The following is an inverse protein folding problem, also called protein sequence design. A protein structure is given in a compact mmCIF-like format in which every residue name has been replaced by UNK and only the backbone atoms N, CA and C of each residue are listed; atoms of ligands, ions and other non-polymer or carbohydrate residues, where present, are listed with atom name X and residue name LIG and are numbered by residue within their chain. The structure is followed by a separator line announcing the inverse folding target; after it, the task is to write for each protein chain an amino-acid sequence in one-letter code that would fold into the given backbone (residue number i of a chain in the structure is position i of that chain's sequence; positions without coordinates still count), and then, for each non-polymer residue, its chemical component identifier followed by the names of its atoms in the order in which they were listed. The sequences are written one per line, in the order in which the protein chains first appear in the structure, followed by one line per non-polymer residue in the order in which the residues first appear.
data_IF_555635208260
#
_entry.id   IF_555635208260
#
_cell.length_a   1.000
_cell.length_b   1.000
_cell.length_c   1.000
_cell.angle_alpha   90.00
_cell.angle_beta   90.00
_cell.angle_gamma   90.00
#
_symmetry.space_group_name_H-M   'P 1'
#
loop_
_entity.id
_entity.type
_entity.pdbx_description
1 polymer ?
#
# COMPACT_ATOMS: atom_id res chain seq x y z
N UNK A 1 12.33 -40.29 11.43
CA UNK A 1 12.41 -38.83 11.82
C UNK A 1 12.50 -37.80 10.76
N UNK A 2 11.38 -37.63 10.29
CA UNK A 2 11.13 -36.51 8.77
C UNK A 2 11.46 -34.77 9.33
N UNK A 3 12.91 -33.96 8.73
CA UNK A 3 12.99 -32.85 8.98
C UNK A 3 11.53 -32.03 8.87
N UNK A 4 10.97 -31.43 9.90
CA UNK A 4 9.41 -30.84 9.87
C UNK A 4 10.20 -29.48 10.10
N UNK A 5 11.60 -28.98 9.92
CA UNK A 5 11.92 -27.57 9.69
C UNK A 5 11.88 -26.78 8.54
N UNK A 6 11.42 -27.63 7.29
CA UNK A 6 11.70 -26.94 5.87
C UNK A 6 10.75 -25.68 5.69
N UNK A 7 9.50 -25.46 6.92
CA UNK A 7 8.43 -24.38 6.79
C UNK A 7 7.99 -23.83 7.17
N UNK A 8 8.92 -23.44 8.54
CA UNK A 8 8.39 -22.59 9.59
C UNK A 8 9.36 -21.01 8.83
N UNK A 9 8.60 -20.56 9.22
CA UNK A 9 8.50 -18.95 8.81
C UNK A 9 9.44 -18.08 10.40
N UNK A 10 10.58 -17.39 9.93
CA UNK A 10 11.22 -16.87 10.66
C UNK A 10 10.98 -15.07 10.51
N UNK A 11 11.21 -13.76 11.30
CA UNK A 11 10.75 -12.74 11.72
C UNK A 11 10.98 -12.34 10.53
N UNK A 12 11.98 -12.10 9.19
CA UNK A 12 12.28 -11.90 8.38
C UNK A 12 11.45 -12.02 7.12
N UNK A 13 10.98 -13.21 7.01
CA UNK A 13 9.99 -14.13 6.32
C UNK A 13 8.42 -12.80 6.23
N UNK A 14 8.02 -12.74 7.59
CA UNK A 14 6.52 -11.97 8.27
C UNK A 14 6.96 -10.88 7.90
N UNK A 15 8.42 -10.17 8.04
CA UNK A 15 8.19 -8.79 7.54
C UNK A 15 8.41 -8.58 6.15
N UNK A 16 8.83 -9.47 5.26
CA UNK A 16 8.59 -9.11 3.67
C UNK A 16 7.23 -9.45 3.37
N UNK A 17 6.70 -10.44 3.66
CA UNK A 17 5.11 -10.60 3.40
C UNK A 17 4.49 -9.87 4.11
N UNK A 18 4.61 -8.72 5.21
CA UNK A 18 3.69 -7.76 5.61
C UNK A 18 3.93 -6.53 5.02
N UNK A 19 5.30 -6.41 4.55
CA UNK A 19 5.77 -5.20 3.14
C UNK A 19 4.83 -5.57 2.12
N UNK A 20 4.71 -6.64 1.46
CA UNK A 20 4.55 -6.72 0.40
C UNK A 20 3.19 -6.97 0.76
N UNK A 21 2.21 -7.35 1.60
CA UNK A 21 0.87 -7.38 2.00
C UNK A 21 -0.04 -5.31 1.98
N UNK A 22 0.80 -5.12 2.58
CA UNK A 22 0.48 -3.78 3.32
C UNK A 22 0.83 -2.58 2.63
N UNK A 23 1.98 -2.95 2.11
CA UNK A 23 2.92 -1.30 1.17
C UNK A 23 2.35 -1.24 -0.32
N UNK A 24 1.42 -0.43 -0.68
CA UNK A 24 0.80 -0.33 -1.98
C UNK A 24 1.26 1.40 -2.12
N UNK A 25 1.63 1.61 -3.17
CA UNK A 25 1.89 2.61 -3.57
C UNK A 25 1.04 4.02 -4.15
N UNK A 26 -0.11 3.15 -4.28
CA UNK A 26 -1.47 3.66 -4.39
C UNK A 26 -2.26 4.91 -3.17
N UNK A 27 -1.18 4.40 -1.80
CA UNK A 27 -1.63 5.06 -1.04
C UNK A 27 -0.62 6.70 -0.61
N UNK A 28 0.07 6.31 -1.58
CA UNK A 28 1.25 7.86 -1.51
C UNK A 28 0.54 9.07 -2.03
N UNK A 29 0.32 9.03 -2.91
CA UNK A 29 -0.86 10.51 -3.28
C UNK A 29 -1.89 10.76 -2.26
N UNK A 30 -2.05 9.96 -1.93
CA UNK A 30 -3.34 10.64 -1.14
C UNK A 30 -2.71 11.51 0.07
N UNK A 31 -1.88 11.34 0.70
CA UNK A 31 -0.81 12.62 1.63
C UNK A 31 -0.43 13.35 1.05
N UNK A 32 0.43 13.50 -0.30
CA UNK A 32 1.53 13.85 -0.83
C UNK A 32 0.82 15.51 -0.74
N UNK A 33 -0.41 15.50 -1.05
CA UNK A 33 -1.27 17.10 -1.08
C UNK A 33 -0.72 18.41 -0.13
N UNK A 34 -0.26 17.65 1.01
CA UNK A 34 -0.13 17.71 2.35
C UNK A 34 1.48 18.73 2.76
N UNK A 35 2.20 18.07 1.43
CA UNK A 35 3.50 18.91 1.28
C UNK A 35 4.44 18.40 2.95
N UNK A 36 5.21 19.49 3.24
CA UNK A 36 5.91 18.97 4.40
C UNK A 36 5.33 18.10 5.89
N UNK A 37 4.04 18.76 5.88
CA UNK A 37 3.00 18.41 6.78
C UNK A 37 2.80 17.06 6.34
N UNK A 38 3.23 16.03 5.45
CA UNK A 38 2.75 14.53 5.23
C UNK A 38 3.64 13.91 6.31
N UNK A 39 4.87 14.66 6.85
CA UNK A 39 5.68 13.52 6.82
C UNK A 39 5.35 13.24 7.89
N UNK A 40 4.91 14.72 9.01
CA UNK A 40 4.41 14.81 10.74
C UNK A 40 3.13 13.87 11.03
N UNK A 41 2.26 13.66 9.31
CA UNK A 41 1.58 12.97 9.95
C UNK A 41 1.70 11.26 9.64
N UNK A 42 2.75 11.10 8.53
CA UNK A 42 2.79 9.71 8.68
C UNK A 42 3.72 8.63 10.17
N UNK A 43 4.21 10.12 10.69
CA UNK A 43 5.28 9.55 12.05
C UNK A 43 3.28 9.64 12.84
N UNK A 44 2.85 10.43 13.09
CA UNK A 44 1.64 10.80 13.80
C UNK A 44 0.77 9.40 13.64
N UNK A 45 0.62 8.99 12.69
CA UNK A 45 -0.69 8.00 12.02
C UNK A 45 0.07 7.14 12.80
N UNK A 46 1.71 6.75 12.47
CA UNK A 46 2.38 5.67 13.17
C UNK A 46 2.18 5.10 14.56
N UNK A 47 2.69 6.12 15.40
CA UNK A 47 3.04 6.03 16.78
C UNK A 47 1.40 5.98 17.35
N UNK A 48 0.61 6.66 16.67
CA UNK A 48 -0.94 6.79 16.94
C UNK A 48 -2.43 5.39 17.28
N UNK A 49 -1.31 4.85 15.88
CA UNK A 49 -2.38 3.71 15.30
C UNK A 49 -1.54 2.91 15.07
N UNK A 50 -0.62 2.68 13.91
CA UNK A 50 -0.35 1.77 13.20
C UNK A 50 0.42 0.94 14.34
N UNK A 51 1.23 0.97 15.38
CA UNK A 51 2.33 0.48 15.99
C UNK A 51 1.11 0.40 17.33
N UNK A 52 0.76 0.83 17.86
CA UNK A 52 -0.79 0.52 18.66
C UNK A 52 -1.07 -1.02 18.26
N UNK A 53 -1.66 -0.83 16.70
CA UNK A 53 -2.58 -2.07 15.93
C UNK A 53 -1.70 -3.11 15.79
N UNK A 54 -0.27 -3.23 15.84
CA UNK A 54 0.80 -4.06 15.43
C UNK A 54 1.34 -4.74 16.84
N UNK A 55 1.01 -4.32 17.92
CA UNK A 55 0.91 -4.38 19.36
C UNK A 55 -0.05 -5.65 19.62
N UNK A 56 -1.13 -5.09 19.52
CA UNK A 56 -2.95 -5.52 19.63
C UNK A 56 -2.71 -7.02 19.06
N UNK A 57 -2.39 -7.01 17.04
CA UNK A 57 -2.01 -8.27 16.48
C UNK A 57 -1.32 -9.04 17.08
N UNK A 58 -0.03 -8.48 17.82
CA UNK A 58 0.76 -9.25 17.84
C UNK A 58 0.85 -9.79 19.25
N UNK A 59 -0.38 -9.77 20.75
CA UNK A 59 -0.43 -10.13 21.65
C UNK A 59 -1.66 -10.89 21.49
N UNK A 60 -2.63 -10.80 20.73
CA UNK A 60 -3.99 -11.44 20.21
C UNK A 60 -3.36 -12.53 19.43
N UNK A 61 -2.42 -12.72 18.44
CA UNK A 61 -1.89 -13.63 17.73
C UNK A 61 -1.30 -14.79 18.47
N UNK A 62 -1.03 -14.17 19.72
CA UNK A 62 -0.04 -15.21 20.42
C UNK A 62 -0.49 -15.91 21.73
N UNK A 63 -1.83 -15.02 22.10
CA UNK A 63 -2.61 -15.40 23.40
C UNK A 63 -3.97 -16.58 22.83
N UNK A 64 -4.48 -15.94 21.24
CA UNK A 64 -5.15 -17.31 21.11
C UNK A 64 -4.70 -17.72 19.65
N UNK A 65 -3.90 -18.39 19.70
CA UNK A 65 -3.00 -19.37 18.17
C UNK A 65 -3.94 -19.73 17.80
N UNK A 66 -4.66 -19.87 17.64
CA UNK A 66 -6.23 -20.33 16.28
C UNK A 66 -6.13 -19.94 15.13
N UNK A 67 -5.80 -20.54 13.92
CA UNK A 67 -6.26 -20.08 13.17
C UNK A 67 -7.22 -19.95 12.51
N UNK A 68 -7.60 -18.21 12.37
CA UNK A 68 -9.27 -17.49 11.93
C UNK A 68 -8.81 -15.95 12.28
N UNK A 69 -7.55 -15.54 12.66
CA UNK A 69 -7.50 -14.03 12.78
C UNK A 69 -8.56 -13.29 14.02
N UNK A 70 -8.71 -12.30 13.00
CA UNK A 70 -9.56 -11.28 13.57
C UNK A 70 -10.97 -11.87 13.90
N UNK A 71 -11.55 -12.70 13.34
CA UNK A 71 -12.53 -13.34 13.84
C UNK A 71 -12.76 -14.05 15.18
N UNK A 72 -11.32 -14.57 15.61
CA UNK A 72 -11.17 -15.87 16.55
C UNK A 72 -11.35 -14.97 17.52
N UNK A 73 -10.61 -13.51 17.62
CA UNK A 73 -10.13 -12.80 18.94
C UNK A 73 -11.68 -12.39 18.93
N UNK A 74 -12.30 -11.83 18.29
CA UNK A 74 -14.03 -10.89 18.04
C UNK A 74 -15.12 -11.96 19.13
N UNK A 75 -14.92 -13.07 18.56
CA UNK A 75 -15.57 -14.43 19.14
C UNK A 75 -15.22 -14.60 20.75
N UNK A 76 -14.18 -14.57 21.01
CA UNK A 76 -13.30 -15.20 22.12
C UNK A 76 -14.02 -13.43 23.10
N UNK A 77 -14.10 -12.54 22.88
CA UNK A 77 -14.15 -11.52 23.29
C UNK A 77 -15.54 -10.71 23.87
N UNK A 78 -16.41 -11.15 22.52
CA UNK A 78 -17.76 -10.55 22.31
C UNK A 78 -18.65 -11.08 21.93
N UNK A 79 -18.36 -12.84 21.54
CA UNK A 79 -19.54 -13.66 21.32
C UNK A 79 -19.63 -13.74 19.58
N UNK A 80 -20.29 -14.93 18.88
CA UNK A 80 -20.52 -14.94 17.59
C UNK A 80 -21.21 -13.82 17.37
N UNK A 81 -22.06 -13.27 17.46
CA UNK A 81 -22.89 -12.14 17.07
C UNK A 81 -21.65 -10.85 16.12
N UNK A 82 -21.48 -10.85 17.01
CA UNK A 82 -20.39 -9.50 17.10
C UNK A 82 -19.04 -9.94 16.15
N UNK A 83 -18.67 -10.75 16.13
CA UNK A 83 -17.63 -11.49 15.24
C UNK A 83 -18.47 -11.70 13.90
N UNK A 84 -19.54 -12.47 13.75
CA UNK A 84 -19.50 -12.17 12.32
C UNK A 84 -20.72 -10.99 11.77
N UNK A 85 -20.45 -9.96 12.49
CA UNK A 85 -21.11 -8.59 11.60
C UNK A 85 -19.58 -7.84 11.49
N UNK A 86 -18.36 -8.04 11.98
CA UNK A 86 -17.21 -7.27 11.78
C UNK A 86 -16.67 -8.41 10.61
N UNK A 87 -16.52 -9.87 10.52
CA UNK A 87 -16.54 -10.49 9.22
C UNK A 87 -16.76 -10.37 7.81
N UNK A 88 -18.39 -9.75 7.97
CA UNK A 88 -18.80 -9.46 7.14
C UNK A 88 -18.79 -8.36 6.83
N UNK A 89 -18.60 -7.05 7.56
CA UNK A 89 -17.98 -5.98 7.10
C UNK A 89 -16.82 -5.62 6.58
N UNK A 90 -15.39 -6.67 6.92
CA UNK A 90 -14.22 -6.77 6.46
C UNK A 90 -14.60 -7.45 4.91
N UNK A 91 -15.29 -8.28 4.97
CA UNK A 91 -15.63 -8.63 3.34
C UNK A 91 -16.09 -7.71 2.49
N UNK A 92 -16.99 -7.17 3.25
CA UNK A 92 -17.16 -5.87 1.95
C UNK A 92 -16.32 -4.95 1.81
N UNK A 93 -15.64 -4.56 2.86
CA UNK A 93 -14.42 -3.47 2.49
C UNK A 93 -13.37 -4.01 1.74
N UNK A 94 -13.19 -5.88 1.34
CA UNK A 94 -12.23 -6.44 0.73
C UNK A 94 -13.06 -6.15 -0.76
N UNK A 95 -14.22 -6.29 -0.67
CA UNK A 95 -14.84 -6.39 -2.00
C UNK A 95 -15.22 -4.67 -2.86
N UNK A 96 -14.94 -3.63 -2.19
CA UNK A 96 -14.57 -2.70 -2.17
C UNK A 96 -13.24 -1.93 -2.84
N UNK A 97 -12.46 -2.69 -1.94
CA UNK A 97 -11.16 -2.31 -2.20
C UNK A 97 -10.65 -2.58 -3.70
N UNK A 98 -11.15 -4.46 -4.20
CA UNK A 98 -10.53 -4.27 -5.59
C UNK A 98 -11.04 -3.33 -6.99
N UNK A 99 -12.36 -2.95 -7.05
CA UNK A 99 -12.57 -1.36 -7.64
C UNK A 99 -11.36 -0.63 -7.95
N UNK A 100 -11.10 -0.30 -6.62
CA UNK A 100 -10.66 0.94 -6.79
C UNK A 100 -9.11 0.47 -6.37
N UNK A 101 -8.55 -0.64 -6.55
CA UNK A 101 -7.11 -1.08 -7.06
C UNK A 101 -7.01 -1.17 -8.92
N UNK A 102 -8.30 -1.48 -9.36
CA UNK A 102 -8.31 -1.58 -11.07
C UNK A 102 -8.63 -0.54 -11.20
N UNK A 103 -9.50 0.40 -10.73
CA UNK A 103 -8.76 1.82 -11.20
C UNK A 103 -7.77 2.44 -11.06
N UNK A 104 -6.85 2.54 -10.25
CA UNK A 104 -5.24 2.58 -10.11
C UNK A 104 -4.80 2.09 -11.51
N UNK A 105 -4.97 0.91 -11.73
CA UNK A 105 -4.06 0.12 -12.66
C UNK A 105 -4.46 1.12 -13.79
N UNK A 106 -6.13 0.81 -14.36
CA UNK A 106 -6.36 1.79 -15.70
C UNK A 106 -6.17 3.37 -15.91
N UNK A 107 -5.93 3.44 -14.93
CA UNK A 107 -5.50 5.44 -14.70
C UNK A 107 -3.78 4.97 -15.29
N UNK A 108 -3.32 3.95 -14.76
CA UNK A 108 -2.36 3.94 -15.30
C UNK A 108 -1.52 3.18 -17.09
N UNK A 109 -2.64 2.69 -17.26
CA UNK A 109 -2.22 2.22 -18.57
C UNK A 109 -3.21 4.00 -19.05
N UNK A 110 -3.43 4.44 -18.52
CA UNK A 110 -4.36 5.48 -19.67
C UNK A 110 -3.20 6.37 -20.05
N UNK A 111 -2.37 6.71 -19.23
CA UNK A 111 -0.97 7.35 -19.21
C UNK A 111 -0.17 6.93 -19.85
N UNK A 112 -0.29 5.34 -20.21
CA UNK A 112 0.73 5.77 -21.65
C UNK A 112 0.30 5.47 -22.70
N UNK A 113 -1.10 5.99 -23.22
CA UNK A 113 -1.68 5.39 -24.66
C UNK A 113 -1.71 7.15 -24.56
N UNK A 114 -2.49 8.36 -23.68
CA UNK A 114 -2.44 9.79 -23.62
C UNK A 114 -3.02 9.96 -22.60
N UNK A 115 -2.67 11.17 -21.47
CA UNK A 115 -3.40 11.84 -20.96
C UNK A 115 -4.46 11.58 -20.90
N UNK A 116 -5.23 12.07 -22.07
CA UNK A 116 -7.16 12.45 -22.18
C UNK A 116 -7.53 10.28 -22.15
N UNK A 117 -6.89 9.68 -22.15
CA UNK A 117 -7.74 8.38 -21.56
C UNK A 117 -7.51 7.59 -20.07
N UNK A 118 -6.32 8.41 -19.46
CA UNK A 118 -6.36 8.50 -18.14
C UNK A 118 -7.21 9.20 -17.56
N UNK A 119 -8.19 9.88 -17.76
CA UNK A 119 -9.31 11.16 -17.54
C UNK A 119 -10.92 9.90 -17.76
N UNK A 120 -10.52 9.87 -18.79
CA UNK A 120 -11.74 8.77 -19.99
C UNK A 120 -12.52 7.83 -18.60
N UNK A 121 -13.61 8.67 -17.66
CA UNK A 121 -14.21 7.47 -17.07
C UNK A 121 -14.81 6.21 -17.65
N UNK A 122 -15.22 6.49 -18.54
CA UNK A 122 -15.43 5.08 -19.25
C UNK A 122 -14.42 3.91 -19.77
N UNK A 123 -13.46 4.37 -20.12
CA UNK A 123 -12.12 3.37 -20.42
C UNK A 123 -11.97 2.57 -19.46
N UNK A 124 -11.94 3.80 -17.89
CA UNK A 124 -11.27 3.03 -16.80
C UNK A 124 -12.35 2.29 -16.39
N UNK A 125 -13.72 2.55 -16.13
CA UNK A 125 -15.14 1.35 -15.67
C UNK A 125 -15.56 0.12 -16.10
N UNK A 126 -15.23 0.65 -17.68
CA UNK A 126 -15.56 -0.83 -18.22
C UNK A 126 -14.21 -1.51 -18.31
N UNK A 127 -13.02 -0.59 -18.30
CA UNK A 127 -11.90 -1.89 -18.69
C UNK A 127 -11.57 -2.91 -17.25
N UNK A 128 -11.84 -1.95 -15.84
CA UNK A 128 -11.88 -2.45 -15.10
C UNK A 128 -13.00 -3.43 -14.35
N UNK A 129 -14.31 -3.36 -15.12
CA UNK A 129 -15.22 -4.24 -14.73
C UNK A 129 -15.17 -5.88 -15.88
N UNK A 130 -14.27 -5.17 -16.83
CA UNK A 130 -13.76 -6.86 -17.96
C UNK A 130 -12.85 -7.74 -17.31
N UNK A 131 -12.20 -6.82 -16.54
CA UNK A 131 -10.62 -7.21 -16.11
C UNK A 131 -11.00 -7.80 -14.57
N UNK A 132 -12.26 -7.25 -14.24
CA UNK A 132 -12.69 -8.16 -12.65
C UNK A 132 -13.19 -9.27 -13.08
N UNK A 133 -14.16 -9.50 -13.96
CA UNK A 133 -14.52 -10.54 -14.69
C UNK A 133 -13.50 -12.02 -14.94
N UNK A 134 -12.81 -11.52 -15.68
CA UNK A 134 -11.75 -12.10 -16.33
C UNK A 134 -10.99 -12.83 -15.08
N UNK A 135 -10.44 -12.01 -14.37
CA UNK A 135 -9.97 -12.74 -12.85
C UNK A 135 -10.65 -13.41 -11.88
N UNK A 136 -12.21 -13.27 -11.90
CA UNK A 136 -13.03 -14.18 -10.93
C UNK A 136 -13.63 -15.24 -12.15
N UNK A 137 -13.55 -15.28 -13.44
CA UNK A 137 -13.63 -17.01 -13.98
C UNK A 137 -11.90 -17.38 -13.86
N UNK A 138 -10.86 -16.67 -14.04
CA UNK A 138 -9.37 -17.47 -13.88
C UNK A 138 -9.43 -17.71 -12.26
N UNK A 139 -10.01 -16.99 -11.44
CA UNK A 139 -10.12 -17.76 -10.04
C UNK A 139 -11.10 -19.08 -9.87
N UNK A 140 -12.10 -19.01 -10.51
CA UNK A 140 -12.94 -20.09 -10.42
C UNK A 140 -11.90 -21.60 -11.13
N UNK A 141 -11.07 -21.67 -12.18
CA UNK A 141 -10.80 -22.07 -13.12
C UNK A 141 -9.21 -23.30 -12.22
N UNK A 142 -9.21 -22.34 -11.01
CA UNK A 142 -8.18 -22.86 -10.18
C UNK A 142 -6.94 -21.91 -9.65
N UNK A 143 -6.66 -21.76 -8.44
CA UNK A 143 -5.70 -20.98 -7.70
C UNK A 143 -3.82 -21.11 -8.28
N UNK A 144 -3.72 -21.93 -8.92
CA UNK A 144 -1.93 -22.22 -9.11
C UNK A 144 -1.29 -20.91 -10.09
N UNK A 145 -2.51 -20.30 -10.84
CA UNK A 145 -2.19 -19.25 -11.63
C UNK A 145 -2.04 -18.39 -11.03
N UNK A 146 -2.94 -17.86 -9.84
CA UNK A 146 -3.39 -16.75 -9.03
C UNK A 146 -2.48 -16.09 -8.16
N UNK A 147 -1.10 -17.66 -7.83
CA UNK A 147 0.16 -17.77 -7.00
C UNK A 147 1.04 -17.14 -7.72
N UNK A 148 1.41 -17.75 -8.91
CA UNK A 148 2.04 -16.92 -10.51
C UNK A 148 2.20 -15.37 -10.56
N UNK A 149 0.57 -15.25 -10.54
CA UNK A 149 0.56 -13.59 -10.93
C UNK A 149 0.98 -12.47 -9.88
N UNK A 150 0.33 -13.42 -8.72
CA UNK A 150 0.48 -12.71 -7.15
C UNK A 150 2.01 -12.01 -6.86
N UNK A 151 2.87 -13.04 -7.40
CA UNK A 151 4.17 -13.06 -7.11
C UNK A 151 4.92 -11.98 -8.40
N UNK A 152 4.58 -11.77 -9.39
CA UNK A 152 5.06 -11.24 -10.08
C UNK A 152 4.49 -9.95 -9.64
N UNK A 153 3.23 -10.00 -10.12
CA UNK A 153 2.79 -8.13 -9.30
C UNK A 153 3.26 -7.61 -8.35
N UNK A 154 3.54 -8.70 -7.21
CA UNK A 154 4.40 -7.63 -6.04
C UNK A 154 5.77 -7.08 -6.36
N UNK A 155 6.44 -8.01 -7.19
CA UNK A 155 7.49 -7.23 -8.36
C UNK A 155 7.51 -6.16 -8.89
N UNK A 156 6.35 -6.39 -10.00
CA UNK A 156 6.00 -5.17 -11.08
C UNK A 156 5.11 -4.16 -10.20
N UNK A 157 4.47 -4.41 -9.28
CA UNK A 157 3.51 -3.63 -9.05
C UNK A 157 4.17 -2.17 -7.75
N UNK A 158 5.10 -3.07 -7.13
CA UNK A 158 5.75 -2.15 -5.64
C UNK A 158 6.91 -2.00 -5.42
N UNK A 159 7.81 -3.45 -5.75
CA UNK A 159 8.80 -2.75 -5.70
C UNK A 159 10.05 -2.23 -6.56
N UNK A 160 9.43 -2.60 -7.98
CA UNK A 160 10.29 -1.79 -8.82
C UNK A 160 9.34 -0.50 -9.05
N UNK A 161 8.11 0.16 -9.20
CA UNK A 161 7.67 1.60 -9.56
C UNK A 161 8.13 2.06 -8.04
N UNK A 162 8.42 1.72 -6.87
CA UNK A 162 8.88 2.12 -5.43
C UNK A 162 10.59 2.59 -5.95
N UNK A 163 11.33 1.84 -6.06
CA UNK A 163 12.54 2.13 -6.48
C UNK A 163 13.06 3.18 -7.54
N UNK A 164 12.24 2.82 -8.51
CA UNK A 164 12.44 3.91 -10.08
C UNK A 164 11.90 5.65 -8.91
N UNK A 165 10.99 5.61 -8.55
CA UNK A 165 10.16 6.95 -7.72
C UNK A 165 11.04 7.22 -7.18
N UNK A 166 12.01 7.08 -5.96
CA UNK A 166 13.15 7.39 -5.45
C UNK A 166 13.95 7.61 -6.30
N UNK A 167 14.48 6.89 -7.10
CA UNK A 167 15.61 7.19 -8.36
C UNK A 167 15.79 8.24 -8.67
N UNK A 168 14.63 8.74 -9.04
CA UNK A 168 13.94 9.78 -9.84
C UNK A 168 13.98 11.06 -9.24
N UNK A 169 13.95 10.75 -7.96
CA UNK A 169 13.57 11.87 -7.16
C UNK A 169 15.65 12.38 -6.80
N UNK A 170 16.34 11.35 -6.47
CA UNK A 170 17.16 11.93 -6.48
C UNK A 170 18.09 12.34 -7.33
N UNK A 171 18.03 11.80 -8.60
CA UNK A 171 18.55 12.07 -10.38
C UNK A 171 17.97 13.55 -10.17
N UNK A 172 16.48 13.96 -9.46
CA UNK A 172 16.08 15.27 -10.41
C UNK A 172 17.09 16.07 -8.96
N UNK A 173 17.42 16.03 -8.24
CA UNK A 173 18.16 16.87 -6.84
C UNK A 173 19.42 16.80 -7.07
N UNK A 174 20.19 15.83 -8.05
CA UNK A 174 21.50 15.60 -8.85
C UNK A 174 21.26 16.70 -9.75
N UNK A 175 20.56 16.55 -10.34
CA UNK A 175 20.31 17.55 -12.27
C UNK A 175 20.46 19.24 -11.50
N UNK A 176 20.23 19.51 -10.56
CA UNK A 176 20.05 20.96 -9.46
C UNK A 176 18.84 21.37 -9.82
N UNK A 177 17.79 20.65 -9.40
CA UNK A 177 16.42 21.36 -9.47
C UNK A 177 15.73 21.58 -8.22
N UNK A 178 15.55 22.28 -8.29
CA UNK A 178 14.50 22.52 -6.54
C UNK A 178 13.61 21.37 -5.94
N UNK A 179 13.55 21.48 -4.89
CA UNK A 179 12.47 20.77 -4.43
C UNK A 179 11.04 21.73 -4.58
N UNK A 180 9.89 20.79 -5.23
CA UNK A 180 8.82 21.28 -6.09
C UNK A 180 8.32 21.47 -4.49
N UNK A 181 8.36 21.07 -3.25
CA UNK A 181 7.69 20.90 -1.88
C UNK A 181 8.73 21.98 -1.16
N UNK A 182 8.34 23.09 0.07
CA UNK A 182 9.20 23.58 0.89
C UNK A 182 8.82 23.20 1.78
N UNK A 183 10.13 22.79 2.16
CA UNK A 183 10.51 21.77 3.50
C UNK A 183 11.60 22.67 4.67
N UNK A 184 11.83 23.75 4.39
CA UNK A 184 12.56 24.63 5.04
C UNK A 184 12.03 25.91 5.80
N UNK A 185 10.20 26.44 5.21
CA UNK A 185 9.41 26.89 6.50
C UNK A 185 9.22 25.87 7.04
N UNK A 186 9.36 26.41 8.79
CA UNK A 186 8.67 25.39 10.05
C UNK A 186 7.37 25.54 10.01
N UNK A 187 6.47 26.53 9.59
CA UNK A 187 4.97 26.36 9.18
C UNK A 187 4.21 25.37 8.70
N UNK A 188 5.36 25.15 7.63
CA UNK A 188 4.68 23.54 6.62
C UNK A 188 4.73 22.31 7.35
N UNK A 189 5.55 22.37 8.03
CA UNK A 189 5.62 21.50 8.96
C UNK A 189 4.15 20.87 9.64
N UNK A 190 3.53 22.17 10.01
CA UNK A 190 2.58 21.65 11.05
C UNK A 190 1.51 21.58 10.42
N UNK A 191 0.62 20.19 10.45
CA UNK A 191 -0.46 20.44 9.41
C UNK A 191 -2.09 21.09 10.16
N UNK A 192 -2.36 22.14 9.21
CA UNK A 192 -3.96 22.77 9.50
C UNK A 192 -4.86 21.67 10.01
N UNK A 193 -5.18 21.49 11.33
CA UNK A 193 -6.24 20.45 11.69
C UNK A 193 -7.24 21.21 11.54
N UNK A 194 -7.51 22.80 11.53
CA UNK A 194 -8.88 23.17 11.41
C UNK A 194 -10.02 22.63 10.33
N UNK A 195 -9.55 22.15 8.87
CA UNK A 195 -10.02 21.66 8.22
C UNK A 195 -10.15 20.36 8.21
N UNK A 196 -12.08 19.98 7.89
CA UNK A 196 -12.73 18.87 7.88
C UNK A 196 -11.77 17.97 6.75
N UNK A 197 -11.45 18.26 5.47
CA UNK A 197 -10.61 17.79 4.75
C UNK A 197 -9.25 16.76 5.52
N UNK A 198 -8.21 17.31 6.57
CA UNK A 198 -7.75 16.98 7.31
C UNK A 198 -7.81 15.65 7.79
N UNK A 199 -9.06 15.51 8.22
CA UNK A 199 -9.52 14.39 8.74
C UNK A 199 -10.09 13.09 7.57
N UNK A 200 -10.23 13.53 6.81
CA UNK A 200 -10.58 12.31 5.47
C UNK A 200 -9.23 11.62 4.83
N UNK A 201 -8.46 12.64 5.34
CA UNK A 201 -6.86 12.24 4.67
C UNK A 201 -6.25 11.32 6.14
N UNK A 202 -6.42 11.91 7.37
CA UNK A 202 -6.17 11.10 8.41
C UNK A 202 -6.84 9.29 8.23
N UNK A 203 -8.02 9.25 7.65
CA UNK A 203 -8.53 8.04 7.52
C UNK A 203 -8.12 7.11 6.42
N UNK A 204 -7.60 8.49 5.27
CA UNK A 204 -6.93 7.57 3.91
C UNK A 204 -5.51 6.73 4.86
N UNK A 205 -4.71 7.79 5.51
CA UNK A 205 -3.57 7.08 5.95
C UNK A 205 -3.71 6.10 7.07
N UNK A 206 -4.73 6.11 7.72
CA UNK A 206 -5.35 4.74 8.45
C UNK A 206 -5.13 3.51 7.65
N UNK A 207 -6.28 3.62 6.47
CA UNK A 207 -6.63 2.31 5.82
C UNK A 207 -5.12 2.07 4.80
N UNK A 208 -4.43 3.03 4.58
CA UNK A 208 -2.73 2.69 3.90
C UNK A 208 -1.99 1.89 5.32
N UNK A 209 -2.27 1.43 6.30
CA UNK A 209 -1.77 0.32 7.30
C UNK A 209 -2.84 -0.59 7.36
N UNK A 210 -4.38 -0.49 6.92
CA UNK A 210 -4.94 -1.85 6.82
C UNK A 210 -4.12 -2.91 6.53
N UNK A 211 -4.61 -4.38 6.60
CA UNK A 211 -4.07 -5.66 6.53
C UNK A 211 -3.05 -5.91 7.28
N UNK A 212 -2.37 -5.17 8.02
CA UNK A 212 -1.51 -5.95 9.02
C UNK A 212 -2.05 -7.18 10.21
N UNK A 213 -3.59 -6.67 10.07
CA UNK A 213 -4.53 -8.19 11.23
C UNK A 213 -5.07 -9.23 10.47
N UNK A 214 -4.58 -8.86 9.28
CA UNK A 214 -4.42 -10.55 8.28
C UNK A 214 -3.06 -11.40 8.71
N UNK A 215 -1.83 -10.78 8.80
CA UNK A 215 -0.87 -11.61 9.00
C UNK A 215 -0.96 -12.81 10.49
N UNK A 216 -1.69 -12.67 11.39
CA UNK A 216 -2.13 -13.45 12.18
C UNK A 216 -2.29 -14.90 11.54
N UNK A 217 -3.04 -14.82 10.64
CA UNK A 217 -3.72 -16.01 9.98
C UNK A 217 -2.54 -17.08 9.67
N UNK A 218 -1.25 -16.62 9.44
CA UNK A 218 0.09 -17.36 9.10
C UNK A 218 0.52 -17.46 10.93
N UNK A 219 0.79 -16.67 11.80
CA UNK A 219 0.80 -16.63 12.66
C UNK A 219 1.16 -18.01 13.15
N UNK A 220 0.77 -19.14 13.75
CA UNK A 220 1.22 -20.70 14.02
C UNK A 220 1.77 -21.41 13.24
N UNK A 221 2.19 -20.96 12.36
CA UNK A 221 3.30 -21.10 10.95
C UNK A 221 4.74 -20.59 11.48
N UNK A 222 5.01 -20.25 12.52
CA UNK A 222 6.02 -19.40 12.77
C UNK A 222 6.81 -20.56 13.90
N UNK A 223 8.69 -20.25 13.47
CA UNK A 223 9.10 -20.85 14.31
C UNK A 223 9.09 -20.54 16.17
N UNK A 224 8.95 -19.46 16.22
CA UNK A 224 8.49 -19.29 17.89
C UNK A 224 7.35 -18.12 17.68
N UNK A 225 5.78 -18.66 17.81
CA UNK A 225 4.61 -17.31 17.65
C UNK A 225 5.43 -16.34 18.78
N UNK A 226 5.24 -16.73 20.09
CA UNK A 226 4.94 -15.61 21.06
C UNK A 226 6.36 -14.96 21.03
N UNK A 227 7.13 -15.19 20.78
CA UNK A 227 8.53 -14.27 20.65
C UNK A 227 8.77 -13.71 19.54
N UNK A 228 8.46 -13.81 18.55
CA UNK A 228 9.05 -13.64 17.35
C UNK A 228 8.16 -12.99 16.24
N UNK A 229 6.77 -13.48 16.55
CA UNK A 229 5.70 -12.55 15.62
C UNK A 229 5.20 -11.52 16.18
N UNK A 230 5.44 -11.18 17.87
CA UNK A 230 4.80 -9.33 17.93
C UNK A 230 6.23 -8.81 17.44
N UNK A 231 7.52 -9.17 17.45
CA UNK A 231 8.76 -8.63 17.26
C UNK A 231 8.60 -8.34 15.29
N UNK A 232 7.99 -9.00 14.81
CA UNK A 232 8.00 -9.13 13.25
C UNK A 232 7.11 -8.04 13.29
N UNK A 233 5.77 -8.10 13.66
CA UNK A 233 4.41 -7.31 13.69
C UNK A 233 5.50 -5.83 14.08
N UNK A 234 6.18 -5.38 14.88
CA UNK A 234 6.92 -4.25 15.34
C UNK A 234 7.70 -3.43 14.07
N UNK A 235 8.63 -4.76 13.68
CA UNK A 235 9.43 -4.15 12.72
C UNK A 235 8.61 -4.09 11.63
N UNK A 236 8.42 -5.08 10.76
CA UNK A 236 7.22 -4.46 9.93
C UNK A 236 6.54 -3.28 9.77
N UNK A 237 6.26 -2.72 11.09
CA UNK A 237 5.31 -1.23 10.77
C UNK A 237 6.51 -0.49 10.64
N UNK A 238 7.05 -0.53 11.59
CA UNK A 238 8.61 0.35 12.00
C UNK A 238 9.27 0.31 9.56
N UNK A 239 8.87 -0.50 9.14
CA UNK A 239 10.22 -0.46 7.73
C UNK A 239 8.82 0.25 6.81
N UNK A 240 7.60 -0.21 7.12
CA UNK A 240 6.51 0.30 6.01
C UNK A 240 5.99 1.44 6.33
N UNK A 241 5.98 2.00 7.24
CA UNK A 241 6.35 3.93 7.49
C UNK A 241 7.51 4.12 6.96
N UNK A 242 8.51 3.53 7.20
CA UNK A 242 10.17 4.34 6.45
C UNK A 242 9.54 4.65 5.07
N UNK A 243 8.75 3.46 4.44
CA UNK A 243 8.73 3.28 2.89
C UNK A 243 7.89 3.89 2.49
N UNK A 244 6.98 4.46 3.09
CA UNK A 244 5.94 5.33 2.70
C UNK A 244 5.98 6.62 3.05
N UNK A 245 6.84 7.06 3.99
CA UNK A 245 7.18 8.36 4.13
C UNK A 245 8.98 8.61 3.37
N UNK A 246 9.50 7.75 2.69
CA UNK A 246 10.51 8.09 1.42
C UNK A 246 9.16 7.65 0.38
N UNK A 247 8.72 7.13 -0.09
CA UNK A 247 8.09 7.20 -1.36
C UNK A 247 6.90 8.73 -1.05
N UNK A 248 6.80 9.40 -0.11
CA UNK A 248 6.04 10.37 -0.59
C UNK A 248 6.67 11.66 -0.40
N UNK A 249 8.06 11.32 -0.20
CA UNK A 249 9.24 12.79 0.11
C UNK A 249 9.09 12.36 -1.76
N UNK A 250 9.68 11.10 -2.01
CA UNK A 250 10.09 11.29 -3.42
C UNK A 250 9.08 11.94 -4.16
N UNK A 251 7.96 11.63 -4.39
CA UNK A 251 6.61 11.92 -4.70
C UNK A 251 6.46 13.59 -5.00
N UNK A 252 6.63 14.39 -3.65
CA UNK A 252 6.88 15.71 -3.53
C UNK A 252 7.76 16.61 -3.68
N UNK A 253 9.14 16.08 -3.84
CA UNK A 253 10.00 16.41 -4.44
C UNK A 253 9.46 17.13 -6.12
N UNK A 254 9.12 15.69 -6.68
CA UNK A 254 9.15 15.71 -7.87
C UNK A 254 7.63 16.31 -8.24
N UNK A 255 6.65 16.72 -7.95
CA UNK A 255 5.54 17.33 -7.93
C UNK A 255 5.41 18.56 -6.68
N UNK A 256 4.23 19.43 -6.96
CA UNK A 256 3.85 20.66 -5.91
C UNK A 256 3.05 20.33 -5.02
N UNK A 257 3.23 20.19 -3.93
CA UNK A 257 2.11 20.09 -2.58
C UNK A 257 0.23 20.87 -3.93
N UNK A 258 -0.48 19.88 -3.83
CA UNK A 258 -1.84 20.68 -3.58
C UNK A 258 -2.13 20.36 -5.52
N UNK A 259 -1.43 20.02 -6.59
CA UNK A 259 -1.87 19.57 -7.43
C UNK A 259 -1.47 18.21 -8.00
N UNK A 260 -1.37 16.98 -7.21
CA UNK A 260 -1.11 15.80 -6.83
C UNK A 260 -2.88 15.03 -7.33
N UNK A 261 -2.52 14.24 -7.70
CA UNK A 261 -3.99 13.35 -8.14
C UNK A 261 -3.75 12.64 -7.38
N UNK A 262 -5.24 11.81 -6.66
CA UNK A 262 -5.35 11.04 -5.90
C UNK A 262 -4.81 9.66 -6.16
N UNK A 263 -5.19 9.41 -7.53
CA UNK A 263 -5.35 8.00 -8.40
C UNK A 263 -3.98 8.25 -9.14
N UNK A 264 -4.13 9.36 -10.29
CA UNK A 264 -2.86 9.16 -10.79
C UNK A 264 -1.79 9.71 -10.10
N UNK A 265 -1.30 10.46 -8.90
CA UNK A 265 0.05 10.82 -8.35
C UNK A 265 1.13 10.34 -8.80
N UNK A 266 1.11 8.99 -9.03
CA UNK A 266 2.41 8.86 -9.19
C UNK A 266 2.82 8.26 -10.04
N UNK A 267 2.02 8.53 -11.33
CA UNK A 267 2.47 8.68 -12.75
C UNK A 267 2.35 9.93 -13.22
N UNK A 268 1.91 10.76 -12.89
CA UNK A 268 1.65 12.18 -12.91
C UNK A 268 3.55 12.45 -12.48
N UNK A 269 3.74 12.14 -11.20
CA UNK A 269 5.09 12.54 -10.50
C UNK A 269 6.39 12.03 -11.56
N UNK A 270 5.72 10.15 -12.22
CA UNK A 270 7.26 10.18 -13.09
C UNK A 270 7.30 10.68 -15.06
N UNK A 271 5.49 11.25 -14.93
CA UNK A 271 5.63 12.10 -16.25
C UNK A 271 6.65 13.01 -16.26
N UNK A 272 6.32 13.78 -15.10
CA UNK A 272 6.97 15.28 -15.08
C UNK A 272 8.49 15.07 -14.66
N UNK A 273 9.19 13.66 -14.19
CA UNK A 273 10.53 13.37 -14.37
C UNK A 273 10.91 13.08 -15.63
N UNK A 274 10.08 12.17 -16.60
CA UNK A 274 10.14 11.63 -17.61
C UNK A 274 10.32 12.90 -18.50
N UNK A 275 9.62 13.98 -18.24
CA UNK A 275 9.75 14.88 -19.69
C UNK A 275 10.52 16.11 -18.94
N UNK A 276 11.00 15.92 -18.18
CA UNK A 276 12.43 17.02 -17.61
C UNK A 276 13.50 16.21 -18.11
N UNK A 277 13.52 15.01 -17.07
CA UNK A 277 14.72 14.15 -17.89
C UNK A 277 15.02 14.14 -18.95
N UNK A 278 14.05 14.06 -20.31
CA UNK A 278 14.11 13.29 -21.49
C UNK A 278 14.16 12.01 -21.51
N UNK A 279 13.17 11.38 -21.01
CA UNK A 279 13.25 9.72 -20.80
C UNK A 279 11.77 9.22 -20.71
N UNK A 280 11.43 9.35 -22.24
CA UNK A 280 9.59 8.94 -22.39
C UNK A 280 9.79 7.27 -22.32
N UNK A 281 10.85 7.13 -22.42
CA UNK A 281 10.60 5.41 -22.31
C UNK A 281 10.29 4.95 -21.33
N UNK A 282 10.37 5.78 -19.72
CA UNK A 282 9.86 5.70 -18.62
C UNK A 282 8.29 5.06 -18.45
N UNK A 283 7.53 5.77 -18.50
CA UNK A 283 6.28 6.17 -18.62
C UNK A 283 5.84 4.54 -19.28
N UNK A 284 5.53 4.05 -20.63
CA UNK A 284 4.90 3.34 -20.63
C UNK A 284 5.39 1.38 -19.55
N UNK A 285 6.90 1.79 -19.72
CA UNK A 285 7.35 0.46 -18.76
C UNK A 285 6.64 0.74 -17.00
N UNK A 286 6.34 1.99 -16.73
CA UNK A 286 6.30 2.02 -15.53
C UNK A 286 4.50 1.82 -15.40
N UNK A 287 3.63 2.36 -16.44
CA UNK A 287 2.50 2.29 -16.53
C UNK A 287 2.22 0.65 -16.60
N UNK A 288 3.08 -0.43 -17.31
CA UNK A 288 2.69 -1.58 -17.54
C UNK A 288 2.83 -2.68 -15.95
N UNK A 289 4.11 -1.78 -15.45
CA UNK A 289 4.43 -2.21 -13.85
C UNK A 289 3.47 -2.46 -13.05
N UNK A 290 2.74 -1.00 -12.99
CA UNK A 290 1.73 -0.33 -11.91
C UNK A 290 0.33 -1.28 -12.14
N UNK A 291 0.27 -1.49 -13.72
CA UNK A 291 -1.19 -2.28 -14.10
C UNK A 291 -0.69 -3.53 -13.74
N UNK A 292 0.10 -4.26 -13.89
CA UNK A 292 0.14 -5.68 -13.29
C UNK A 292 0.35 -5.56 -12.11
N UNK A 293 0.59 -4.52 -10.96
CA UNK A 293 0.69 -4.45 -9.43
C UNK A 293 -0.66 -4.65 -9.26
N UNK A 294 -1.44 -3.91 -9.77
CA UNK A 294 -3.27 -4.16 -9.67
C UNK A 294 -3.83 -4.99 -9.86
N UNK A 295 -3.03 -5.99 -10.95
CA UNK A 295 -3.65 -7.06 -10.72
C UNK A 295 -3.29 -8.13 -9.75
N UNK A 296 -2.52 -8.44 -9.05
CA UNK A 296 -1.94 -9.21 -8.30
C UNK A 296 -2.38 -8.78 -6.89
#
# INVERSE_FOLDING_TARGET
MSNTNSGLLGIKDIVFMNVIAILSLRQIPNVAPYGASAMLLWVIAAFCLFFPLAMVCGELSTGWPKDGGIFVWIKEAFGKRIAWIVVVCFLFSCVLFFPLMLQFGFTALGYMIGGGLAENKAFIGIGSAVIFWLLTLMNIRGMEWTKIINSISAWCGVFIPSANLILLAVVWLCTGHQMQTDYTTAKNWIPDLGHWDTIVFLSSMMFAFAGLEVAPMIAGRTRNPQRDFPRAMAVSAAVIVGIYMVGTWALNTLLPAGKTDIVAGVMQAMHAAADTLHMPWLIPVMAICMFFGALG
#
